data_IF_210920236091
#
_entry.id   IF_210920236091
#
_cell.length_a   1.000
_cell.length_b   1.000
_cell.length_c   1.000
_cell.angle_alpha   90.00
_cell.angle_beta   90.00
_cell.angle_gamma   90.00
#
_symmetry.space_group_name_H-M   'P 1'
#
loop_
_entity.id
_entity.type
_entity.pdbx_description
1 polymer ?
#
# COMPACT_ATOMS: atom_id res chain seq x y z
N UNK A 1 26.98 3.23 -0.19
CA UNK A 1 25.41 2.44 -0.27
C UNK A 1 25.34 3.33 -1.54
N UNK A 2 24.28 3.02 -3.00
CA UNK A 2 24.06 3.33 -3.95
C UNK A 2 22.58 3.82 -3.47
N UNK A 3 22.53 5.14 -3.34
CA UNK A 3 21.08 6.17 -3.34
C UNK A 3 19.71 5.20 -4.22
N UNK A 4 20.24 5.10 -5.57
CA UNK A 4 19.11 4.44 -6.44
C UNK A 4 18.36 3.23 -5.70
N UNK A 5 19.66 2.13 -5.33
CA UNK A 5 19.50 1.23 -5.00
C UNK A 5 18.31 0.74 -3.38
N UNK A 6 18.82 1.65 -2.75
CA UNK A 6 18.50 2.11 -1.01
C UNK A 6 16.04 2.77 -1.51
N UNK A 7 16.29 3.64 -2.57
CA UNK A 7 15.06 4.30 -2.92
C UNK A 7 14.27 2.69 -3.52
N UNK A 8 14.48 2.05 -4.50
CA UNK A 8 13.99 0.98 -4.87
C UNK A 8 13.59 -0.26 -3.79
N UNK A 9 14.81 -0.37 -2.55
CA UNK A 9 14.04 -1.40 -1.38
C UNK A 9 13.04 -0.74 -1.02
N UNK A 10 13.39 0.77 -0.40
CA UNK A 10 11.98 1.11 -0.04
C UNK A 10 10.57 1.21 -1.13
N UNK A 11 10.86 1.27 -2.29
CA UNK A 11 9.76 1.34 -3.03
C UNK A 11 9.24 -0.38 -2.89
N UNK A 12 9.91 -1.50 -2.64
CA UNK A 12 9.42 -2.68 -3.22
C UNK A 12 8.50 -2.82 -1.41
N UNK A 13 9.51 -2.07 -0.66
CA UNK A 13 8.74 -2.32 0.89
C UNK A 13 7.49 -2.06 0.73
N UNK A 14 7.76 -0.74 0.41
CA UNK A 14 6.31 0.18 0.01
C UNK A 14 4.83 -0.85 -0.45
N UNK A 15 5.16 -1.29 -1.71
CA UNK A 15 4.59 -1.96 -2.86
C UNK A 15 4.13 -3.46 -1.46
N UNK A 16 5.03 -4.33 -1.42
CA UNK A 16 4.48 -5.34 -0.20
C UNK A 16 4.26 -4.63 0.87
N UNK A 17 3.84 -3.53 1.74
CA UNK A 17 3.08 -3.39 2.92
C UNK A 17 1.78 -2.92 2.59
N UNK A 18 1.51 -2.19 1.49
CA UNK A 18 0.06 -1.94 1.00
C UNK A 18 -0.40 -3.19 0.21
N UNK A 19 0.12 -4.15 0.00
CA UNK A 19 -0.59 -5.62 -0.52
C UNK A 19 -0.80 -6.42 0.66
N UNK A 20 0.14 -6.56 1.43
CA UNK A 20 -0.10 -6.92 2.93
C UNK A 20 -1.18 -6.24 3.98
N UNK A 21 -1.37 -4.89 3.44
CA UNK A 21 -2.25 -4.17 4.31
C UNK A 21 -3.82 -4.27 4.18
N UNK A 22 -3.73 -4.44 2.23
CA UNK A 22 -5.12 -4.80 2.19
C UNK A 22 -5.73 -6.16 2.35
N UNK A 23 -4.60 -7.00 2.46
CA UNK A 23 -4.98 -8.71 2.49
C UNK A 23 -5.31 -8.74 4.05
N UNK A 24 -4.60 -7.58 4.78
CA UNK A 24 -5.46 -8.10 6.48
C UNK A 24 -6.14 -7.64 6.53
N UNK A 25 -6.26 -6.60 6.04
CA UNK A 25 -8.06 -5.78 6.26
C UNK A 25 -9.19 -7.06 6.19
N UNK A 26 -8.92 -7.56 4.40
CA UNK A 26 -10.00 -8.30 4.05
C UNK A 26 -10.65 -9.76 4.91
N UNK A 27 -8.87 -10.60 5.24
CA UNK A 27 -8.65 -11.21 6.51
C UNK A 27 -9.42 -11.23 7.56
N UNK A 28 -9.46 -9.76 8.55
CA UNK A 28 -9.81 -9.35 9.62
C UNK A 28 -11.35 -8.97 9.79
N UNK A 29 -11.75 -8.08 8.47
CA UNK A 29 -13.14 -7.82 8.72
C UNK A 29 -14.30 -8.31 7.42
N UNK A 30 -13.83 -8.71 6.93
CA UNK A 30 -14.56 -9.59 5.84
C UNK A 30 -14.86 -11.40 5.72
N UNK A 31 -15.96 -11.28 6.01
CA UNK A 31 -16.62 -12.93 6.32
C UNK A 31 -16.61 -13.84 4.36
N UNK A 32 -15.87 -12.84 4.05
CA UNK A 32 -15.85 -13.83 2.61
C UNK A 32 -14.51 -14.33 2.13
N UNK A 33 -14.58 -15.26 1.20
CA UNK A 33 -12.88 -15.41 0.89
C UNK A 33 -12.52 -13.76 0.25
N UNK A 34 -10.96 -14.04 0.29
CA UNK A 34 -9.98 -13.01 -0.41
C UNK A 34 -11.06 -12.96 -1.92
N UNK A 35 -10.69 -13.27 -2.97
CA UNK A 35 -11.15 -13.88 -4.04
C UNK A 35 -12.76 -13.01 -4.29
N UNK A 36 -13.55 -13.25 -3.24
CA UNK A 36 -15.00 -12.97 -3.23
C UNK A 36 -15.48 -11.63 -2.66
N UNK A 37 -14.29 -11.03 -1.60
CA UNK A 37 -14.26 -10.00 -1.14
C UNK A 37 -13.28 -8.72 -2.26
N UNK A 38 -12.56 -9.09 -2.79
CA UNK A 38 -11.88 -8.82 -4.19
C UNK A 38 -12.97 -8.11 -5.05
N UNK A 39 -13.46 -9.51 -5.69
CA UNK A 39 -14.60 -9.28 -6.87
C UNK A 39 -15.64 -8.37 -6.28
N UNK A 40 -16.32 -8.26 -4.94
CA UNK A 40 -17.33 -7.42 -4.63
C UNK A 40 -17.19 -6.18 -4.19
N UNK A 41 -15.74 -6.09 -4.25
CA UNK A 41 -14.73 -4.54 -4.07
C UNK A 41 -14.43 -3.75 -5.55
N UNK A 42 -14.34 -4.79 -6.48
CA UNK A 42 -15.03 -4.38 -7.93
C UNK A 42 -15.99 -3.97 -8.39
N UNK A 43 -16.91 -4.86 -8.37
CA UNK A 43 -18.33 -4.95 -8.23
C UNK A 43 -19.40 -3.66 -8.05
N UNK A 44 -18.42 -3.12 -6.57
CA UNK A 44 -19.10 -1.89 -5.73
C UNK A 44 -18.48 -0.76 -6.45
N UNK A 45 -17.39 -0.60 -7.23
CA UNK A 45 -16.44 0.93 -6.61
C UNK A 45 -15.92 0.77 -5.74
N UNK A 46 -15.54 0.49 -4.69
CA UNK A 46 -14.98 0.01 -3.48
C UNK A 46 -13.39 0.07 -3.35
N UNK A 47 -12.98 -0.60 -4.64
CA UNK A 47 -11.10 -0.80 -4.91
C UNK A 47 -10.67 -0.05 -4.35
N UNK A 48 -11.27 1.37 -4.35
CA UNK A 48 -10.19 2.84 -4.04
C UNK A 48 -10.02 2.69 -2.39
N UNK A 49 -11.35 2.12 -1.78
CA UNK A 49 -11.37 2.29 -0.46
C UNK A 49 -10.54 0.91 0.09
N UNK A 50 -10.27 -0.18 -0.72
CA UNK A 50 -9.44 -1.00 -0.04
C UNK A 50 -8.20 -0.61 -0.19
N UNK A 51 -7.57 0.05 -1.10
CA UNK A 51 -6.69 -0.05 -1.63
C UNK A 51 -5.94 1.53 -0.63
N UNK A 52 -6.93 2.32 0.08
CA UNK A 52 -6.51 3.41 1.22
C UNK A 52 -6.40 2.57 2.35
N UNK A 53 -7.00 1.59 2.82
CA UNK A 53 -6.75 0.55 4.22
C UNK A 53 -5.47 -0.06 3.96
N UNK A 54 -4.98 -0.52 2.58
CA UNK A 54 -4.31 -1.40 2.52
C UNK A 54 -2.76 -0.04 3.25
N UNK A 55 -3.10 0.90 2.42
CA UNK A 55 -2.03 2.14 2.61
C UNK A 55 -1.72 2.63 3.63
N UNK A 56 -2.19 2.27 4.47
CA UNK A 56 -1.99 2.69 6.51
C UNK A 56 -0.69 2.12 6.47
N UNK A 57 -0.56 0.11 6.49
CA UNK A 57 0.60 -0.09 6.33
C UNK A 57 2.43 0.79 5.99
N UNK A 58 1.27 1.20 4.14
CA UNK A 58 2.85 2.08 4.25
C UNK A 58 3.46 3.07 4.89
N UNK A 59 2.46 3.31 5.67
CA UNK A 59 2.51 4.43 6.64
C UNK A 59 3.67 4.18 8.21
N UNK A 60 3.51 2.28 8.70
CA UNK A 60 4.13 1.95 9.36
C UNK A 60 5.31 1.66 8.61
N UNK A 61 5.54 1.58 7.43
CA UNK A 61 6.73 1.31 7.17
C UNK A 61 7.49 2.19 7.21
N UNK A 62 6.63 3.42 6.58
CA UNK A 62 7.70 4.96 6.10
C UNK A 62 8.14 5.05 7.95
N UNK A 63 7.46 4.86 8.43
CA UNK A 63 8.07 5.80 9.71
C UNK A 63 8.87 4.99 10.48
N UNK A 64 8.63 3.11 10.55
CA UNK A 64 9.49 2.61 10.57
C UNK A 64 11.08 2.78 10.20
N UNK A 65 11.25 3.43 8.91
CA UNK A 65 12.65 3.45 8.17
C UNK A 65 13.34 4.88 8.64
N UNK A 66 12.13 5.99 9.09
CA UNK A 66 12.44 7.05 9.89
C UNK A 66 13.30 6.62 10.96
N UNK A 67 12.54 6.09 12.07
CA UNK A 67 13.03 5.85 13.43
C UNK A 67 14.44 4.90 13.08
N UNK A 68 14.38 4.42 12.15
CA UNK A 68 15.75 3.61 12.02
C UNK A 68 17.05 4.33 11.66
N UNK A 69 16.77 5.77 11.09
CA UNK A 69 17.40 6.70 10.24
C UNK A 69 17.77 6.09 9.06
N UNK A 70 17.02 5.12 8.04
CA UNK A 70 16.97 5.05 7.15
C UNK A 70 16.19 6.16 5.93
N UNK A 71 16.48 7.54 5.78
CA UNK A 71 15.32 8.20 5.10
C UNK A 71 15.13 8.21 3.95
N UNK A 72 16.47 7.58 3.07
CA UNK A 72 16.59 7.50 1.57
C UNK A 72 15.57 6.09 1.49
N UNK A 73 15.58 4.97 2.22
CA UNK A 73 14.53 4.09 1.95
C UNK A 73 12.88 4.58 2.15
N UNK A 74 12.82 5.68 3.64
CA UNK A 74 11.32 5.88 3.54
C UNK A 74 10.85 7.05 2.28
N UNK A 75 11.79 7.48 1.38
CA UNK A 75 11.55 8.52 0.15
C UNK A 75 11.25 7.10 -0.77
N UNK A 76 11.53 5.77 -0.81
CA UNK A 76 11.31 4.75 -1.68
C UNK A 76 9.65 4.69 -0.78
N UNK A 77 8.97 4.40 0.06
CA UNK A 77 7.71 4.04 0.81
C UNK A 77 7.17 5.08 0.04
N UNK A 78 7.24 6.25 0.43
CA UNK A 78 6.92 7.42 0.28
C UNK A 78 6.07 7.47 -1.34
N UNK A 79 7.06 6.98 -2.27
CA UNK A 79 6.77 6.79 -3.74
C UNK A 79 6.10 5.47 -3.93
N UNK A 80 5.70 4.85 -3.25
CA UNK A 80 5.10 3.66 -3.22
C UNK A 80 3.36 4.02 -2.88
N UNK A 81 3.39 4.53 -1.77
CA UNK A 81 2.27 5.85 -0.81
C UNK A 81 1.67 6.66 -2.06
N UNK A 82 2.55 7.53 -3.02
CA UNK A 82 1.93 8.42 -3.66
C UNK A 82 1.50 7.56 -4.76
N UNK A 83 2.11 6.66 -5.44
CA UNK A 83 1.77 5.68 -7.02
C UNK A 83 0.54 5.23 -6.25
N UNK A 84 0.09 4.60 -5.34
CA UNK A 84 -1.15 4.08 -4.40
C UNK A 84 -2.16 4.93 -4.45
N UNK A 85 -1.78 6.40 -4.00
CA UNK A 85 -2.71 7.17 -3.93
C UNK A 85 -3.40 7.52 -5.57
N UNK A 86 -2.61 7.55 -6.42
CA UNK A 86 -2.72 7.51 -7.94
C UNK A 86 -3.70 6.51 -8.59
N UNK A 87 -3.60 5.37 -8.01
CA UNK A 87 -4.41 4.29 -8.36
C UNK A 87 -6.00 4.77 -7.50
N UNK A 88 -5.66 4.90 -6.53
CA UNK A 88 -6.92 5.00 -6.08
C UNK A 88 -7.73 5.84 -6.77
N UNK A 89 -7.14 7.29 -6.65
CA UNK A 89 -7.83 8.73 -7.83
C UNK A 89 -7.98 8.33 -9.13
N UNK A 90 -7.26 7.27 -9.77
CA UNK A 90 -7.76 6.48 -11.12
C UNK A 90 -9.24 5.73 -10.91
N UNK A 91 -9.08 4.71 -10.17
CA UNK A 91 -10.30 3.96 -10.00
C UNK A 91 -11.67 4.72 -9.28
N UNK A 92 -11.50 5.80 -8.74
CA UNK A 92 -12.67 6.54 -8.03
C UNK A 92 -12.84 7.66 -8.95
N UNK A 93 -12.27 7.93 -9.95
CA UNK A 93 -12.72 8.69 -11.07
C UNK A 93 -13.18 8.61 -12.22
N UNK A 94 -12.48 7.15 -12.66
CA UNK A 94 -13.03 6.73 -14.03
C UNK A 94 -13.25 5.27 -14.02
#
# INVERSE_FOLDING_TARGET
>A
MNTKKEILIGFIVGIIANALGTLLYILIFSDLSITETFEAAVNQEHVGSLLALGAILNLVAFFGFLKIKRDIRAKGVLIATILTAFLILYYKVF
#
